data_IF_358958634213
#
_entry.id   IF_358958634213
#
_cell.length_a   1.000
_cell.length_b   1.000
_cell.length_c   1.000
_cell.angle_alpha   90.00
_cell.angle_beta   90.00
_cell.angle_gamma   90.00
#
_symmetry.space_group_name_H-M   'P 1'
#
loop_
_entity.id
_entity.type
_entity.pdbx_description
1 polymer ?
#
# COMPACT_ATOMS: atom_id res chain seq x y z
N UNK A 1 25.95 7.69 -15.19
CA UNK A 1 24.18 7.91 -15.51
C UNK A 1 24.14 7.20 -16.88
N UNK A 2 24.65 7.36 -18.16
CA UNK A 2 23.92 6.51 -19.27
C UNK A 2 24.36 5.00 -18.85
N UNK A 3 24.97 4.49 -18.26
CA UNK A 3 25.14 3.07 -18.00
C UNK A 3 23.88 2.44 -17.39
N UNK A 4 23.17 3.56 -16.58
CA UNK A 4 22.16 2.99 -15.80
C UNK A 4 20.69 3.28 -16.41
N UNK A 5 20.95 4.12 -17.64
CA UNK A 5 19.59 4.11 -18.51
C UNK A 5 19.93 3.08 -19.46
N UNK A 6 21.12 2.88 -20.01
CA UNK A 6 20.86 1.48 -21.32
C UNK A 6 20.60 0.12 -20.44
N UNK A 7 21.51 -0.24 -19.12
CA UNK A 7 20.55 -1.23 -18.30
C UNK A 7 18.98 -1.10 -18.20
N UNK A 8 18.33 0.15 -18.01
CA UNK A 8 17.07 0.26 -17.96
C UNK A 8 16.54 -0.35 -18.85
N UNK A 9 16.80 0.36 -19.81
CA UNK A 9 16.43 -0.39 -20.97
C UNK A 9 16.72 -1.59 -21.65
N UNK A 10 17.12 -2.13 -21.32
CA UNK A 10 17.59 -3.36 -21.41
C UNK A 10 17.09 -4.25 -20.47
N UNK A 11 17.03 -4.13 -19.19
CA UNK A 11 17.02 -5.32 -18.09
C UNK A 11 15.49 -4.74 -17.07
N UNK A 12 14.92 -3.68 -17.71
CA UNK A 12 13.56 -3.13 -16.64
C UNK A 12 12.99 -4.29 -17.15
N UNK A 13 11.90 -4.66 -15.79
CA UNK A 13 10.87 -5.31 -16.02
C UNK A 13 10.25 -4.74 -16.37
N UNK A 14 9.41 -5.33 -18.23
CA UNK A 14 7.50 -5.08 -18.22
C UNK A 14 6.81 -4.98 -17.08
N UNK A 15 5.98 -4.03 -16.66
CA UNK A 15 5.23 -3.29 -15.96
C UNK A 15 4.07 -3.21 -16.55
N UNK A 16 3.03 -3.33 -16.04
CA UNK A 16 1.70 -2.82 -17.27
C UNK A 16 1.61 -1.10 -17.12
N UNK A 17 1.83 -0.14 -15.76
CA UNK A 17 2.17 1.02 -15.77
C UNK A 17 3.37 1.58 -16.27
N UNK A 18 4.30 0.78 -16.46
CA UNK A 18 5.12 1.51 -17.34
C UNK A 18 5.17 1.22 -18.96
N UNK A 19 4.03 0.65 -19.30
CA UNK A 19 3.41 0.81 -20.65
C UNK A 19 2.56 2.38 -21.14
N UNK A 20 2.44 3.26 -20.20
CA UNK A 20 1.43 4.28 -20.24
C UNK A 20 2.20 5.42 -19.67
N UNK A 21 2.15 6.80 -20.32
CA UNK A 21 2.50 7.70 -20.00
C UNK A 21 1.35 8.31 -19.19
N UNK A 22 -0.01 7.89 -19.04
CA UNK A 22 -1.32 8.75 -17.90
C UNK A 22 -1.07 8.71 -16.63
N UNK A 23 -0.97 10.04 -16.14
CA UNK A 23 -0.45 10.80 -14.79
C UNK A 23 -1.93 9.87 -14.19
N UNK A 24 -2.83 9.29 -14.37
CA UNK A 24 -3.77 8.76 -13.85
C UNK A 24 -3.72 7.35 -13.72
N UNK A 25 -2.78 6.45 -14.28
CA UNK A 25 -2.63 5.03 -14.74
C UNK A 25 -1.21 5.07 -13.66
N UNK A 26 -0.09 6.10 -13.80
CA UNK A 26 1.13 5.92 -12.96
C UNK A 26 0.84 6.38 -11.21
N UNK A 27 0.13 7.43 -10.75
CA UNK A 27 -0.56 7.70 -9.88
C UNK A 27 -1.20 6.57 -9.19
N UNK A 28 -2.24 5.69 -9.76
CA UNK A 28 -2.47 4.64 -9.08
C UNK A 28 -1.52 3.56 -8.66
N UNK A 29 -0.55 3.04 -10.24
CA UNK A 29 0.93 2.44 -9.38
C UNK A 29 0.82 3.01 -8.40
N UNK A 30 2.16 3.55 -8.04
CA UNK A 30 2.29 4.84 -7.25
C UNK A 30 1.94 4.42 -6.02
N UNK A 31 0.91 4.98 -5.77
CA UNK A 31 0.40 4.62 -4.08
C UNK A 31 0.02 3.05 -4.15
N UNK A 32 -0.39 2.27 -4.93
CA UNK A 32 -0.37 0.81 -4.94
C UNK A 32 0.60 0.60 -4.47
N UNK A 33 2.14 0.90 -4.99
CA UNK A 33 3.20 -0.08 -4.61
C UNK A 33 3.89 0.49 -3.03
N UNK A 34 3.19 1.42 -2.55
CA UNK A 34 3.95 2.10 -1.43
C UNK A 34 3.18 0.66 -0.38
N UNK A 35 5.01 0.35 -0.06
CA UNK A 35 4.63 -1.20 1.18
C UNK A 35 3.68 -2.27 0.53
N UNK A 36 3.74 -2.24 -1.20
CA UNK A 36 3.24 -3.83 -1.46
C UNK A 36 3.85 -3.97 -2.58
N UNK A 37 4.19 -5.33 -2.14
CA UNK A 37 5.04 -6.09 -3.70
C UNK A 37 4.42 -5.82 -5.20
N UNK A 38 5.09 -5.27 -5.93
CA UNK A 38 4.61 -5.14 -7.27
C UNK A 38 4.03 -6.85 -7.68
N UNK A 39 4.64 -7.77 -7.42
CA UNK A 39 3.58 -9.07 -7.88
C UNK A 39 1.78 -9.15 -7.21
N UNK A 40 1.93 -8.44 -6.32
CA UNK A 40 0.59 -8.18 -5.81
C UNK A 40 0.11 -7.33 -5.98
N UNK A 41 0.54 -5.81 -6.42
CA UNK A 41 -0.08 -5.01 -7.33
C UNK A 41 -0.51 -5.13 -8.77
N UNK A 42 0.26 -6.09 -9.03
CA UNK A 42 -0.17 -5.69 -11.15
C UNK A 42 -1.60 -6.28 -11.02
N UNK A 43 -2.90 -7.33 -10.40
CA UNK A 43 -3.95 -7.59 -10.55
C UNK A 43 -4.44 -7.00 -10.01
N UNK A 44 -4.57 -6.04 -8.78
CA UNK A 44 -5.36 -5.02 -8.32
C UNK A 44 -5.17 -3.45 -9.03
N UNK A 45 -4.31 -3.47 -9.94
CA UNK A 45 -4.03 -2.18 -11.04
C UNK A 45 -4.79 -2.75 -12.32
N UNK A 46 -4.66 -3.93 -12.81
CA UNK A 46 -5.36 -4.03 -13.82
C UNK A 46 -6.89 -4.18 -13.79
N UNK A 47 -7.35 -4.58 -12.53
CA UNK A 47 -8.64 -4.66 -11.96
C UNK A 47 -9.23 -3.27 -11.88
N UNK A 48 -8.36 -2.43 -11.03
CA UNK A 48 -8.68 -1.11 -10.81
C UNK A 48 -9.19 -0.34 -12.21
N UNK A 49 -8.05 -0.20 -12.81
CA UNK A 49 -8.20 0.13 -14.59
C UNK A 49 -9.12 -0.26 -15.47
N UNK A 50 -10.02 -1.35 -15.38
CA UNK A 50 -10.76 -1.82 -15.48
C UNK A 50 -12.19 -1.20 -15.11
N UNK A 51 -12.35 -1.04 -13.77
CA UNK A 51 -13.48 -0.39 -13.16
C UNK A 51 -13.71 0.54 -12.88
N UNK A 52 -12.30 1.40 -12.80
CA UNK A 52 -12.23 2.94 -12.40
C UNK A 52 -11.17 3.40 -13.23
N UNK A 53 -11.34 3.35 -14.88
CA UNK A 53 -10.46 3.84 -15.82
C UNK A 53 -9.86 5.49 -15.72
N UNK A 54 -10.44 6.10 -15.19
CA UNK A 54 -10.11 7.37 -15.50
C UNK A 54 -10.66 8.31 -14.01
N UNK A 55 -9.95 9.35 -13.80
CA UNK A 55 -9.90 10.06 -12.55
C UNK A 55 -11.56 11.14 -12.28
N UNK A 56 -12.39 10.91 -13.12
CA UNK A 56 -13.70 10.96 -13.32
C UNK A 56 -14.11 10.28 -13.06
N UNK A 57 -14.11 9.01 -13.00
CA UNK A 57 -14.59 7.72 -12.65
C UNK A 57 -14.52 7.73 -11.28
N UNK A 58 -13.56 7.91 -10.58
CA UNK A 58 -12.81 7.21 -9.34
C UNK A 58 -13.09 8.52 -8.56
N UNK A 59 -13.57 9.81 -8.86
CA UNK A 59 -13.96 10.67 -8.36
C UNK A 59 -15.58 10.62 -7.86
N UNK A 60 -16.34 10.36 -8.65
CA UNK A 60 -17.94 10.34 -8.73
C UNK A 60 -17.73 8.46 -8.05
N UNK A 61 -16.85 7.67 -7.77
CA UNK A 61 -17.08 6.20 -7.73
C UNK A 61 -18.08 6.44 -5.59
N UNK A 62 -18.75 5.10 -5.70
CA UNK A 62 -18.94 5.34 -4.02
C UNK A 62 -17.68 5.03 -3.10
N UNK A 63 -17.95 5.64 -2.14
CA UNK A 63 -16.40 5.05 -0.95
C UNK A 63 -16.25 3.28 -0.92
N UNK A 64 -17.64 2.90 -1.00
CA UNK A 64 -17.60 1.26 -0.65
C UNK A 64 -17.03 0.32 -1.89
N UNK A 65 -17.73 1.17 -3.00
CA UNK A 65 -17.02 0.48 -4.14
C UNK A 65 -15.33 0.76 -4.46
N UNK A 66 -14.79 1.85 -3.84
CA UNK A 66 -13.26 2.23 -3.99
C UNK A 66 -12.58 1.11 -2.54
N UNK A 67 -13.39 1.08 -1.58
CA UNK A 67 -12.66 0.19 -0.49
C UNK A 67 -13.00 -1.02 -0.78
N UNK A 68 -13.41 -1.75 -1.81
CA UNK A 68 -13.82 -2.96 -2.11
C UNK A 68 -12.97 -3.56 -3.27
N UNK A 69 -12.31 -2.54 -4.05
CA UNK A 69 -11.45 -2.55 -4.88
C UNK A 69 -10.22 -2.70 -4.76
N UNK A 70 -9.89 -1.86 -3.01
CA UNK A 70 -8.55 -2.05 -2.74
C UNK A 70 -8.61 -3.01 -1.18
N UNK A 71 -9.81 -3.97 -1.50
CA UNK A 71 -10.00 -4.72 -0.26
C UNK A 71 -8.46 -5.79 -0.31
N UNK A 72 -7.52 -6.12 0.68
CA UNK A 72 -6.09 -6.58 0.42
C UNK A 72 -5.23 -5.84 0.58
N UNK A 73 -5.05 -4.60 -0.18
CA UNK A 73 -3.58 -3.86 0.22
C UNK A 73 -3.26 -3.42 0.95
N UNK A 74 -4.01 -3.11 2.25
CA UNK A 74 -4.22 -2.96 3.75
C UNK A 74 -3.74 -1.10 3.31
N UNK A 75 -3.69 -0.38 4.61
CA UNK A 75 -3.20 0.93 4.57
C UNK A 75 -4.26 1.97 4.03
N UNK A 76 -5.45 1.46 3.91
CA UNK A 76 -6.83 1.61 3.35
C UNK A 76 -7.41 3.36 3.25
N UNK A 77 -6.15 4.44 4.42
CA UNK A 77 -6.42 5.54 3.87
C UNK A 77 -5.99 5.73 2.36
N UNK A 78 -4.90 5.06 1.59
CA UNK A 78 -4.26 5.46 0.55
C UNK A 78 -5.68 5.31 -0.54
N UNK A 79 -6.41 4.52 -0.27
CA UNK A 79 -7.79 4.72 -1.22
C UNK A 79 -8.92 6.01 -0.88
N UNK A 80 -8.92 6.14 0.43
CA UNK A 80 -9.46 7.33 0.58
C UNK A 80 -9.35 8.30 -0.07
N UNK A 81 -7.48 8.56 0.34
CA UNK A 81 -6.78 9.92 0.25
C UNK A 81 -6.90 9.44 -1.95
N UNK A 82 -6.96 8.81 -2.18
CA UNK A 82 -6.97 8.36 -4.03
C UNK A 82 -8.30 9.40 -4.53
N UNK A 83 -9.50 9.15 -3.52
CA UNK A 83 -10.78 9.73 -4.03
C UNK A 83 -11.04 10.86 -3.82
N UNK A 84 -10.26 11.27 -2.51
CA UNK A 84 -11.12 12.76 -2.60
C UNK A 84 -9.86 13.78 -2.94
N UNK A 85 -8.50 12.83 -3.68
CA UNK A 85 -7.52 13.85 -4.86
C UNK A 85 -8.43 13.72 -6.05
N UNK A 86 -9.01 12.45 -6.64
CA UNK A 86 -9.77 12.71 -7.56
C UNK A 86 -10.87 13.79 -7.81
N UNK A 87 -11.80 13.71 -6.83
CA UNK A 87 -12.46 14.85 -6.41
C UNK A 87 -12.31 16.50 -6.67
N UNK A 88 -10.88 16.29 -6.12
CA UNK A 88 -10.26 18.00 -6.32
C UNK A 88 -9.26 17.94 -7.48
N UNK A 89 -9.04 16.81 -7.77
CA UNK A 89 -8.36 16.85 -9.76
C UNK A 89 -9.93 17.55 -10.45
N UNK A 90 -11.38 17.09 -10.40
CA UNK A 90 -11.90 17.04 -10.95
C UNK A 90 -12.81 18.82 -10.93
N UNK A 91 -12.70 18.63 -9.63
CA UNK A 91 -13.57 20.22 -9.07
C UNK A 91 -12.19 21.32 -9.21
N UNK A 92 -11.00 21.55 -9.27
CA UNK A 92 -10.04 22.60 -8.97
C UNK A 92 -9.51 22.37 -10.31
N UNK A 93 -9.03 21.49 -10.78
CA UNK A 93 -8.30 21.81 -11.91
C UNK A 93 -8.74 20.60 -13.65
N UNK A 94 -10.19 20.66 -13.75
CA UNK A 94 -11.38 20.46 -14.61
C UNK A 94 -11.04 19.36 -14.85
N UNK A 95 -10.76 18.42 -14.05
CA UNK A 95 -10.38 16.51 -14.62
C UNK A 95 -9.23 16.69 -14.89
N UNK A 96 -8.29 17.16 -15.37
CA UNK A 96 -7.08 17.72 -15.98
C UNK A 96 -5.97 17.55 -15.02
N UNK A 97 -5.06 15.92 -14.82
CA UNK A 97 -3.88 16.20 -14.00
C UNK A 97 -3.25 17.17 -13.99
N UNK A 98 -2.66 18.25 -12.55
CA UNK A 98 -2.00 18.84 -12.72
C UNK A 98 -0.54 18.45 -12.66
N UNK A 99 0.39 18.77 -13.72
CA UNK A 99 1.46 18.79 -14.20
C UNK A 99 2.89 19.07 -13.31
N UNK A 100 2.22 20.64 -12.51
CA UNK A 100 3.41 21.14 -11.50
C UNK A 100 3.25 20.63 -10.13
N UNK A 101 4.61 20.46 -9.96
CA UNK A 101 5.38 19.59 -8.52
C UNK A 101 4.57 20.42 -7.12
N UNK A 102 4.31 21.85 -7.52
CA UNK A 102 3.57 22.13 -5.96
C UNK A 102 2.21 22.06 -6.22
N UNK A 103 0.78 21.53 -7.55
CA UNK A 103 -0.23 21.29 -7.25
C UNK A 103 -0.31 20.17 -7.13
N UNK A 104 0.33 18.85 -7.36
CA UNK A 104 0.18 17.83 -6.79
C UNK A 104 0.61 17.76 -5.62
N UNK A 105 1.99 18.25 -4.74
CA UNK A 105 1.96 18.46 -3.50
C UNK A 105 0.46 18.77 -2.78
N UNK A 106 -0.42 19.54 -3.72
CA UNK A 106 -1.73 19.70 -2.83
C UNK A 106 -2.94 18.91 -2.63
N UNK A 107 -2.62 17.90 -3.41
CA UNK A 107 -3.71 16.88 -3.60
C UNK A 107 -3.41 15.95 -1.98
N UNK A 108 -4.60 15.36 -1.76
CA UNK A 108 -4.85 15.01 -0.89
C UNK A 108 -3.94 13.18 -0.76
N UNK A 109 -2.79 13.04 0.12
CA UNK A 109 -2.30 11.61 0.01
C UNK A 109 -0.99 11.88 -0.94
N UNK A 110 -1.15 12.88 -1.76
CA UNK A 110 0.42 12.95 -2.34
C UNK A 110 1.40 14.01 -1.25
N UNK A 111 2.56 12.72 -0.83
CA UNK A 111 3.70 13.61 -0.35
C UNK A 111 4.56 14.14 -1.40
N UNK A 112 5.97 14.70 -0.95
CA UNK A 112 7.04 14.61 -1.82
C UNK A 112 7.51 13.31 -2.82
N UNK A 113 7.55 12.43 -2.52
CA UNK A 113 7.93 11.43 -3.48
C UNK A 113 6.53 10.83 -4.44
N UNK A 114 5.42 10.79 -4.05
CA UNK A 114 4.76 10.53 -5.22
C UNK A 114 4.07 11.89 -6.13
N UNK A 115 4.58 12.87 -5.54
CA UNK A 115 4.30 13.80 -6.70
C UNK A 115 5.73 14.09 -7.76
N UNK A 116 6.63 13.79 -6.91
CA UNK A 116 8.00 13.39 -7.70
C UNK A 116 7.96 12.25 -8.84
N UNK A 117 7.40 11.60 -8.87
CA UNK A 117 6.93 10.27 -9.40
C UNK A 117 6.00 10.57 -10.24
N UNK A 118 5.02 10.93 -9.79
CA UNK A 118 4.20 11.79 -11.24
C UNK A 118 4.70 13.00 -11.90
N UNK A 119 5.36 14.04 -11.41
CA UNK A 119 6.00 14.55 -12.11
C UNK A 119 6.96 14.31 -13.31
N UNK A 120 7.80 13.41 -12.89
CA UNK A 120 8.95 12.80 -13.68
C UNK A 120 8.20 11.69 -14.74
N UNK A 121 7.90 10.75 -14.24
CA UNK A 121 7.34 9.20 -14.98
C UNK A 121 6.31 9.86 -16.33
N UNK A 122 4.77 10.89 -15.98
CA UNK A 122 4.46 10.67 -16.68
C UNK A 122 4.42 12.16 -17.60
N UNK A 123 5.34 13.01 -16.78
CA UNK A 123 5.27 14.23 -17.63
C UNK A 123 6.96 14.77 -18.09
N UNK A 124 7.67 13.82 -17.57
CA UNK A 124 8.96 13.71 -17.80
C UNK A 124 10.11 14.96 -17.43
N UNK A 125 9.37 15.59 -15.96
CA UNK A 125 9.67 16.90 -15.21
C UNK A 125 10.93 16.74 -14.46
N UNK A 126 12.30 17.10 -14.29
CA UNK A 126 13.32 17.17 -13.90
C UNK A 126 12.72 17.10 -12.29
N UNK A 127 12.24 16.25 -11.78
CA UNK A 127 11.61 16.23 -10.20
C UNK A 127 12.22 14.86 -9.94
N UNK A 128 12.74 15.05 -8.93
CA UNK A 128 13.33 13.77 -7.85
C UNK A 128 12.29 13.33 -7.37
N UNK A 129 12.52 12.13 -6.81
CA UNK A 129 11.71 10.88 -6.07
C UNK A 129 13.04 9.95 -5.18
N UNK A 130 12.44 9.84 -4.23
CA UNK A 130 13.07 9.24 -2.69
C UNK A 130 12.15 8.21 -2.35
N UNK A 131 12.60 6.44 -2.69
CA UNK A 131 11.47 5.91 -1.85
C UNK A 131 12.89 4.67 -0.71
N UNK A 132 12.44 3.70 -0.72
CA UNK A 132 13.33 2.73 0.29
C UNK A 132 14.40 2.58 -0.68
N UNK A 133 14.13 2.46 -1.92
CA UNK A 133 14.87 1.29 -3.45
C UNK A 133 15.53 2.55 -3.23
N UNK A 134 15.75 3.65 -3.88
CA UNK A 134 16.68 5.10 -4.14
C UNK A 134 17.54 5.14 -2.78
N UNK A 135 17.00 5.63 -1.79
CA UNK A 135 17.72 5.56 -0.50
C UNK A 135 18.88 4.90 -0.36
N UNK A 136 18.40 3.29 -0.74
CA UNK A 136 19.76 1.63 -0.47
C UNK A 136 20.57 2.52 -1.27
N UNK A 137 20.25 2.79 -2.40
CA UNK A 137 21.10 2.70 -3.75
C UNK A 137 21.79 4.02 -3.19
N UNK A 138 21.92 5.30 -3.35
CA UNK A 138 22.15 6.19 -3.26
C UNK A 138 23.15 6.29 -1.69
N UNK A 139 22.51 5.84 -0.62
CA UNK A 139 23.44 5.40 0.34
C UNK A 139 25.00 4.25 0.14
N UNK A 140 24.66 3.25 -0.71
CA UNK A 140 25.54 2.24 -1.24
C UNK A 140 26.73 3.26 -1.86
N UNK A 141 25.50 3.87 -2.92
CA UNK A 141 27.03 4.22 -4.03
C UNK A 141 28.07 5.11 -3.38
N UNK A 142 27.40 6.21 -2.54
CA UNK A 142 28.36 7.51 -2.03
C UNK A 142 28.98 7.03 -0.46
N UNK A 143 28.57 5.67 0.25
CA UNK A 143 28.97 5.06 1.42
C UNK A 143 28.58 6.28 2.61
N UNK A 144 27.50 6.65 2.63
CA UNK A 144 26.18 7.48 3.82
C UNK A 144 26.07 7.26 4.71
N UNK A 145 26.59 7.12 5.84
CA UNK A 145 26.49 7.18 7.47
C UNK A 145 25.33 7.42 7.65
N UNK A 146 24.49 7.58 8.37
CA UNK A 146 23.15 7.73 9.43
C UNK A 146 21.72 6.46 9.37
N UNK A 147 21.13 7.35 10.35
CA UNK A 147 19.67 6.75 10.19
C UNK A 147 19.07 7.67 8.37
N UNK A 148 18.59 6.87 7.66
CA UNK A 148 18.21 7.33 6.44
C UNK A 148 16.85 7.90 6.88
N UNK A 149 16.00 7.68 8.26
CA UNK A 149 14.90 8.75 8.77
C UNK A 149 15.77 9.71 9.44
N UNK A 150 17.06 10.08 9.86
CA UNK A 150 17.08 11.43 10.38
C UNK A 150 17.29 12.61 9.01
N UNK A 151 16.58 13.98 9.41
CA UNK A 151 16.83 15.10 9.21
C UNK A 151 18.04 15.45 7.57
N UNK A 152 19.15 15.37 8.52
CA UNK A 152 20.51 15.43 7.77
C UNK A 152 20.77 15.12 6.50
N UNK A 153 20.25 13.09 6.85
CA UNK A 153 20.88 12.57 5.87
C UNK A 153 19.64 12.62 4.90
N UNK A 154 18.59 12.73 4.96
CA UNK A 154 17.35 13.48 4.20
C UNK A 154 17.74 14.37 3.26
N UNK A 155 17.99 15.39 3.64
CA UNK A 155 18.21 16.59 2.98
C UNK A 155 19.26 16.18 1.84
N UNK A 156 20.38 15.61 2.73
CA UNK A 156 22.17 14.84 1.30
C UNK A 156 21.19 14.08 0.42
N UNK A 157 20.16 13.02 0.50
CA UNK A 157 19.95 12.03 -0.18
C UNK A 157 18.94 13.02 -1.55
N UNK A 158 17.42 14.15 -0.74
CA UNK A 158 16.65 14.74 -1.76
C UNK A 158 18.02 15.58 -2.49
N UNK A 159 19.15 15.88 -2.20
CA UNK A 159 19.69 17.21 -2.62
C UNK A 159 20.27 15.94 -3.99
N UNK A 160 20.84 14.82 -3.34
CA UNK A 160 22.05 13.85 -4.63
C UNK A 160 20.51 13.54 -5.69
N UNK A 161 19.37 13.35 -5.13
CA UNK A 161 18.26 12.66 -6.29
C UNK A 161 18.10 14.10 -7.41
N UNK A 162 17.92 15.27 -7.19
CA UNK A 162 17.73 16.41 -7.31
C UNK A 162 18.60 16.82 -8.92
N UNK A 163 20.17 16.73 -8.11
CA UNK A 163 20.93 16.84 -9.32
C UNK A 163 20.96 15.45 -10.39
N UNK A 164 21.03 14.78 -10.13
CA UNK A 164 21.06 13.17 -10.58
C UNK A 164 19.80 13.61 -11.76
N UNK A 165 18.57 13.87 -11.42
CA UNK A 165 17.74 14.21 -12.11
C UNK A 165 17.74 15.40 -13.50
N UNK A 166 18.56 16.41 -12.43
CA UNK A 166 18.51 17.53 -13.24
C UNK A 166 19.72 17.13 -14.28
N UNK A 167 20.88 16.61 -14.22
CA UNK A 167 21.92 15.97 -15.18
C UNK A 167 21.26 14.85 -16.32
N UNK A 168 19.94 14.23 -15.55
CA UNK A 168 19.42 13.33 -16.84
C UNK A 168 18.73 14.16 -17.80
N UNK A 169 17.62 15.17 -17.36
CA UNK A 169 17.51 16.35 -18.10
C UNK A 169 18.44 17.00 -18.88
N UNK A 170 19.11 17.67 -18.63
CA UNK A 170 20.20 17.80 -19.60
C UNK A 170 20.63 16.88 -20.53
N UNK A 171 20.68 15.82 -20.32
CA UNK A 171 21.47 14.58 -21.25
C UNK A 171 20.39 14.75 -21.97
N UNK A 172 18.61 14.58 -21.72
CA UNK A 172 18.05 14.87 -22.67
C UNK A 172 17.40 15.37 -23.52
N UNK A 173 18.10 16.89 -23.31
CA UNK A 173 18.24 17.82 -24.38
C UNK A 173 18.98 17.19 -25.28
N UNK A 174 19.86 16.60 -25.37
CA UNK A 174 21.44 16.21 -26.32
C UNK A 174 21.02 15.41 -27.02
N UNK A 175 20.03 14.62 -26.78
CA UNK A 175 19.40 12.80 -26.95
C UNK A 175 18.50 12.89 -27.49
N UNK A 176 17.63 13.79 -27.13
CA UNK A 176 16.04 13.33 -27.90
C UNK A 176 15.94 12.91 -29.50
N UNK A 177 16.88 13.23 -30.07
CA UNK A 177 17.40 12.69 -31.22
C UNK A 177 16.75 11.25 -31.88
N UNK A 178 16.93 10.43 -30.79
CA UNK A 178 17.07 8.91 -31.16
C UNK A 178 16.25 7.96 -30.99
N UNK A 179 14.82 8.19 -30.12
CA UNK A 179 14.18 7.36 -29.34
C UNK A 179 12.99 7.74 -28.90
N UNK A 180 11.91 7.29 -29.32
CA UNK A 180 10.40 7.33 -28.91
C UNK A 180 10.04 6.83 -27.24
N UNK A 181 11.22 7.25 -26.11
CA UNK A 181 11.22 6.92 -25.30
C UNK A 181 10.48 7.66 -24.56
N UNK A 182 9.48 7.52 -23.08
CA UNK A 182 9.64 8.04 -22.40
C UNK A 182 10.72 8.85 -21.54
N UNK A 183 10.68 10.11 -21.52
CA UNK A 183 11.80 11.52 -21.80
C UNK A 183 12.87 10.77 -20.56
N UNK A 184 14.41 11.40 -20.26
CA UNK A 184 15.30 10.90 -19.46
C UNK A 184 14.55 11.01 -17.85
N UNK A 185 14.77 12.31 -17.51
CA UNK A 185 14.05 12.12 -16.19
C UNK A 185 13.04 11.12 -15.85
N UNK A 186 12.00 10.42 -16.45
CA UNK A 186 11.32 9.26 -16.42
C UNK A 186 12.08 8.00 -16.20
N UNK A 187 13.16 7.61 -17.52
CA UNK A 187 13.65 6.51 -17.23
C UNK A 187 14.86 6.41 -15.91
N UNK A 188 15.57 7.76 -15.97
CA UNK A 188 16.37 7.81 -14.21
C UNK A 188 15.87 7.27 -13.24
N UNK A 189 14.28 7.78 -13.08
CA UNK A 189 13.84 7.50 -11.58
C UNK A 189 13.28 5.91 -11.74
N UNK A 190 12.95 5.78 -12.62
CA UNK A 190 12.01 4.10 -12.66
C UNK A 190 13.48 3.35 -12.65
N UNK A 191 14.66 3.77 -13.54
CA UNK A 191 15.76 3.21 -13.55
C UNK A 191 16.29 3.03 -12.08
N UNK A 192 16.74 4.13 -11.24
CA UNK A 192 17.34 3.59 -10.20
C UNK A 192 15.72 2.76 -8.93
N UNK A 193 14.79 3.23 -9.01
CA UNK A 193 14.00 2.31 -8.68
C UNK A 193 14.23 0.35 -8.60
N UNK A 194 14.05 0.43 -10.39
CA UNK A 194 14.00 -0.84 -10.56
C UNK A 194 15.56 -1.67 -10.12
N UNK A 195 16.80 -0.66 -10.15
CA UNK A 195 18.06 -1.14 -9.64
C UNK A 195 18.04 -1.49 -8.48
N UNK A 196 17.24 -0.83 -7.62
CA UNK A 196 16.93 -1.19 -6.25
C UNK A 196 16.21 -2.46 -5.94
N UNK A 197 15.20 -2.43 -6.47
CA UNK A 197 14.11 -3.45 -6.36
C UNK A 197 14.78 -4.52 -6.60
N UNK A 198 15.55 -5.14 -7.74
CA UNK A 198 16.18 -6.14 -8.75
C UNK A 198 17.37 -6.86 -8.15
N UNK A 199 18.45 -5.81 -8.31
CA UNK A 199 19.89 -5.86 -8.15
C UNK A 199 21.07 -5.53 -6.77
N UNK A 200 20.65 -4.19 -6.07
CA UNK A 200 20.60 -3.67 -4.92
C UNK A 200 19.61 -4.19 -4.34
N UNK A 201 19.13 -5.12 -3.81
CA UNK A 201 18.65 -5.94 -2.91
C UNK A 201 19.45 -5.63 -1.15
N UNK A 202 18.02 -5.27 -0.21
CA UNK A 202 18.80 -5.02 0.84
C UNK A 202 19.60 -6.17 1.61
N UNK A 203 19.13 -7.32 0.98
CA UNK A 203 20.36 -8.64 1.16
C UNK A 203 20.83 -9.35 0.41
N UNK A 204 22.71 -9.44 0.44
CA UNK A 204 22.55 -10.47 -0.42
C UNK A 204 22.64 -9.48 -2.11
N UNK A 205 22.83 -8.14 -2.34
CA UNK A 205 22.70 -7.42 -3.78
C UNK A 205 23.66 -8.11 -4.61
N UNK A 206 23.63 -8.64 -5.78
CA UNK A 206 23.77 -8.66 -7.12
C UNK A 206 24.44 -7.67 -7.76
N UNK A 207 26.00 -7.45 -6.70
CA UNK A 207 26.95 -6.17 -7.32
C UNK A 207 27.22 -6.57 -8.52
N UNK A 208 27.96 -7.56 -8.78
CA UNK A 208 27.87 -8.00 -10.43
C UNK A 208 27.26 -7.65 -11.45
N UNK A 209 26.00 -7.65 -11.45
CA UNK A 209 24.93 -7.63 -12.12
C UNK A 209 24.55 -5.71 -12.46
N UNK A 210 25.24 -5.04 -11.51
CA UNK A 210 25.00 -3.31 -11.32
C UNK A 210 25.55 -2.82 -12.08
N UNK A 211 24.90 -2.24 -12.62
CA UNK A 211 25.85 -1.15 -14.06
C UNK A 211 26.26 0.07 -13.44
N UNK A 212 26.04 -0.11 -12.20
CA UNK A 212 26.89 1.72 -10.74
C UNK A 212 28.27 0.64 -10.18
N UNK A 213 28.91 -0.77 -10.27
CA UNK A 213 29.62 -1.45 -9.38
C UNK A 213 30.31 -0.82 -9.24
N UNK A 214 31.54 -0.11 -10.45
CA UNK A 214 33.17 0.82 -10.11
C UNK A 214 32.76 1.79 -9.70
N UNK A 215 31.59 2.47 -9.67
CA UNK A 215 31.03 3.70 -8.69
C UNK A 215 30.95 3.67 -7.58
N UNK A 216 30.59 2.18 -7.07
CA UNK A 216 29.75 2.09 -5.79
C UNK A 216 31.36 1.92 -4.96
N UNK A 217 31.10 3.00 -3.52
CA UNK A 217 32.01 2.99 -2.83
C UNK A 217 31.78 1.88 -1.65
N UNK A 218 30.28 1.67 -1.03
CA UNK A 218 30.09 1.15 0.02
C UNK A 218 30.47 -0.85 -0.78
N UNK A 219 30.57 -0.97 -2.15
CA UNK A 219 30.97 -2.07 -2.88
C UNK A 219 32.76 -2.21 -2.89
N UNK A 220 33.29 -0.98 -3.16
CA UNK A 220 35.00 -0.67 -2.93
C UNK A 220 35.42 -1.33 -1.58
N UNK A 221 34.50 -1.11 -0.89
CA UNK A 221 34.65 -0.83 0.43
C UNK A 221 34.34 -2.41 1.16
N UNK A 222 33.85 -3.47 0.60
CA UNK A 222 33.22 -4.48 0.80
C UNK A 222 32.28 -4.60 1.63
N UNK A 223 31.39 -3.45 2.00
CA UNK A 223 30.52 -2.79 2.98
C UNK A 223 29.10 -2.43 2.47
N UNK A 224 28.73 -3.30 1.31
CA UNK A 224 26.97 -3.17 0.94
C UNK A 224 26.01 -3.30 1.80
N UNK A 225 26.30 -4.29 2.42
CA UNK A 225 25.16 -4.67 3.52
C UNK A 225 24.93 -3.64 5.18
N UNK A 226 26.18 -2.99 4.94
CA UNK A 226 26.29 -1.81 6.13
C UNK A 226 25.42 -0.62 5.96
N UNK A 227 25.36 -0.63 4.17
CA UNK A 227 24.08 0.89 4.13
C UNK A 227 22.92 0.40 3.92
N UNK A 228 22.04 1.19 4.12
CA UNK A 228 21.61 2.25 5.00
C UNK A 228 22.14 1.63 6.33
N UNK A 229 22.16 2.25 7.53
CA UNK A 229 22.17 2.14 8.74
C UNK A 229 20.30 2.44 9.36
N UNK A 230 19.79 1.29 9.53
CA UNK A 230 18.48 1.12 9.88
C UNK A 230 18.67 1.35 11.37
N UNK A 231 17.57 1.97 11.91
CA UNK A 231 17.10 1.54 13.72
C UNK A 231 16.56 0.51 13.82
N UNK A 232 16.62 -0.30 14.59
CA UNK A 232 16.04 -1.47 15.35
C UNK A 232 14.56 -1.56 15.18
N UNK A 233 14.34 -2.83 14.20
CA UNK A 233 12.68 -2.67 14.41
C UNK A 233 11.87 -2.47 15.46
N UNK A 234 10.72 -2.15 15.65
CA UNK A 234 9.88 -2.04 16.88
C UNK A 234 9.65 -3.60 17.46
N UNK A 235 9.47 -3.09 19.02
CA UNK A 235 8.65 -4.31 19.40
C UNK A 235 7.37 -4.58 19.03
N UNK A 236 7.20 -6.33 18.74
CA UNK A 236 5.98 -6.53 18.14
C UNK A 236 4.84 -6.45 19.55
N UNK A 237 4.08 -5.88 19.38
CA UNK A 237 2.86 -6.21 20.51
C UNK A 237 1.68 -7.31 19.79
N UNK A 238 1.29 -7.90 20.58
CA UNK A 238 -0.05 -9.08 20.73
C UNK A 238 -1.11 -8.26 20.91
N UNK A 239 -2.15 -8.37 19.75
CA UNK A 239 -3.28 -8.23 20.75
C UNK A 239 -4.47 -9.55 20.44
N UNK A 240 -5.90 -9.31 21.62
CA UNK A 240 -6.21 -10.42 21.45
C UNK A 240 -7.83 -9.91 21.40
N UNK A 241 -8.33 -10.51 20.17
CA UNK A 241 -10.21 -10.17 20.16
C UNK A 241 -10.92 -11.80 20.34
N UNK A 242 -12.09 -11.42 20.93
CA UNK A 242 -13.18 -12.11 20.59
C UNK A 242 -14.05 -11.94 19.08
N UNK A 243 -14.05 -12.65 18.25
CA UNK A 243 -15.46 -12.20 17.37
C UNK A 243 -16.34 -13.13 17.49
N UNK A 244 -17.28 -12.29 17.19
CA UNK A 244 -19.08 -13.19 17.11
C UNK A 244 -19.37 -12.99 15.19
N UNK A 245 -20.03 -14.64 14.98
CA UNK A 245 -19.96 -14.43 13.50
C UNK A 245 -21.92 -14.76 14.38
N UNK A 246 -22.51 -13.54 14.62
CA UNK A 246 -23.87 -13.97 14.81
C UNK A 246 -24.80 -14.13 13.41
N UNK A 247 -25.72 -14.77 13.40
CA UNK A 247 -26.33 -15.55 12.53
C UNK A 247 -28.23 -15.21 12.79
N UNK A 248 -29.12 -15.03 12.34
CA UNK A 248 -30.38 -15.04 12.50
C UNK A 248 -31.34 -15.32 10.76
N UNK A 249 -32.12 -15.63 10.73
CA UNK A 249 -32.37 -16.29 9.59
C UNK A 249 -31.71 -15.93 8.32
N UNK A 250 -30.33 -17.14 8.06
CA UNK A 250 -30.10 -17.28 7.11
C UNK A 250 -28.94 -15.76 6.93
N UNK A 251 -29.55 -14.59 7.87
CA UNK A 251 -28.41 -13.25 7.64
C UNK A 251 -26.95 -13.12 8.51
N UNK A 252 -26.10 -12.52 8.60
CA UNK A 252 -25.21 -12.57 9.28
C UNK A 252 -24.94 -10.97 9.74
N UNK A 253 -24.74 -10.61 10.89
CA UNK A 253 -24.26 -9.13 11.68
C UNK A 253 -22.90 -8.91 11.52
N UNK A 254 -23.24 -7.68 10.60
CA UNK A 254 -21.76 -6.41 10.33
C UNK A 254 -21.71 -5.44 11.23
N UNK A 255 -21.42 -4.86 11.43
CA UNK A 255 -20.81 -3.78 12.04
C UNK A 255 -20.09 -2.57 11.04
N UNK A 256 -20.28 -1.68 10.83
CA UNK A 256 -19.43 -0.62 9.98
C UNK A 256 -18.38 0.31 11.11
N UNK A 257 -17.26 0.05 10.66
CA UNK A 257 -16.00 1.07 11.51
C UNK A 257 -16.19 2.31 11.60
N UNK A 258 -16.35 2.58 12.78
CA UNK A 258 -16.73 4.39 12.25
C UNK A 258 -15.58 5.30 12.31
N UNK A 259 -15.57 6.46 11.83
CA UNK A 259 -14.86 7.53 11.65
C UNK A 259 -13.93 7.92 12.50
N UNK A 260 -12.52 7.85 12.03
CA UNK A 260 -11.34 7.96 13.36
C UNK A 260 -10.61 7.06 13.53
N UNK A 261 -11.40 5.38 13.28
CA UNK A 261 -10.87 4.18 14.20
C UNK A 261 -10.10 3.75 12.51
N UNK A 262 -8.67 2.92 12.93
CA UNK A 262 -8.22 1.94 12.36
C UNK A 262 -8.98 1.02 10.91
N UNK A 263 -8.86 1.61 9.80
CA UNK A 263 -9.69 0.81 9.34
C UNK A 263 -11.29 1.30 9.16
N UNK A 264 -11.56 2.62 9.32
CA UNK A 264 -12.37 3.08 9.46
C UNK A 264 -13.42 2.74 8.03
N UNK A 265 -15.06 2.67 7.95
CA UNK A 265 -15.71 2.55 6.63
C UNK A 265 -15.57 1.06 6.23
N UNK A 266 -14.59 0.13 6.67
CA UNK A 266 -14.73 -1.19 6.73
C UNK A 266 -15.78 -2.06 7.28
N UNK A 267 -16.45 -3.22 6.84
CA UNK A 267 -17.35 -3.82 7.62
C UNK A 267 -16.44 -4.66 8.47
N UNK A 268 -17.33 -5.30 9.47
CA UNK A 268 -16.51 -6.57 10.45
C UNK A 268 -17.40 -7.54 11.08
N UNK A 269 -17.16 -8.15 11.41
CA UNK A 269 -18.31 -8.48 12.78
C UNK A 269 -18.53 -8.47 14.06
N UNK A 270 -18.98 -8.45 14.64
CA UNK A 270 -18.61 -7.88 16.28
C UNK A 270 -17.52 -8.50 16.82
N UNK A 271 -16.84 -7.99 17.23
CA UNK A 271 -15.87 -8.22 18.37
C UNK A 271 -15.52 -7.05 19.65
N UNK A 272 -14.66 -7.54 20.10
CA UNK A 272 -14.74 -7.23 21.45
C UNK A 272 -12.40 -7.61 22.02
N UNK A 273 -11.84 -6.52 22.18
CA UNK A 273 -10.46 -6.41 22.08
C UNK A 273 -10.23 -7.20 24.18
N UNK A 274 -9.42 -7.81 24.09
CA UNK A 274 -8.97 -8.07 25.14
C UNK A 274 -8.07 -7.38 25.95
N UNK A 275 -7.78 -7.40 27.08
CA UNK A 275 -6.29 -6.74 27.51
C UNK A 275 -5.09 -7.64 27.65
N UNK A 276 -5.87 -8.98 27.51
CA UNK A 276 -4.93 -9.95 27.65
C UNK A 276 -5.59 -11.32 26.98
N UNK A 277 -4.81 -12.50 26.26
CA UNK A 277 -5.16 -13.90 25.84
C UNK A 277 -6.23 -14.47 26.82
N UNK A 278 -7.57 -14.59 26.14
CA UNK A 278 -8.28 -14.81 26.58
C UNK A 278 -8.11 -16.56 27.67
N UNK A 279 -8.37 -16.92 28.91
CA UNK A 279 -8.05 -18.79 29.30
C UNK A 279 -9.11 -19.46 28.68
N UNK A 280 -10.41 -18.63 28.60
CA UNK A 280 -11.26 -19.16 28.74
C UNK A 280 -12.33 -18.62 27.49
N UNK A 281 -11.95 -18.72 26.19
CA UNK A 281 -12.00 -17.82 24.97
C UNK A 281 -13.72 -17.83 25.30
N UNK A 282 -14.55 -19.07 24.93
CA UNK A 282 -15.99 -19.63 25.12
C UNK A 282 -16.94 -18.91 26.41
N UNK A 283 -16.23 -19.13 27.41
CA UNK A 283 -16.73 -18.73 28.40
C UNK A 283 -17.02 -16.87 28.66
N UNK A 284 -15.39 -16.00 27.91
CA UNK A 284 -15.84 -14.66 28.14
C UNK A 284 -16.22 -14.26 26.58
N UNK A 285 -16.32 -14.74 25.42
CA UNK A 285 -17.19 -14.60 24.83
C UNK A 285 -19.00 -14.64 24.93
N UNK A 286 -19.36 -15.71 25.66
CA UNK A 286 -20.33 -15.76 25.89
C UNK A 286 -21.00 -14.75 27.13
N UNK A 287 -19.96 -14.74 27.78
CA UNK A 287 -20.63 -13.47 28.98
C UNK A 287 -20.59 -11.93 28.18
N UNK A 288 -19.75 -12.00 27.39
CA UNK A 288 -19.58 -10.34 26.64
C UNK A 288 -21.14 -10.36 25.76
N UNK A 289 -21.39 -11.61 25.41
CA UNK A 289 -22.67 -11.26 24.67
C UNK A 289 -24.11 -11.85 24.99
N UNK A 290 -23.81 -11.69 26.32
CA UNK A 290 -25.52 -12.34 27.16
C UNK A 290 -25.60 -13.65 26.85
N UNK A 291 -24.85 -14.48 26.64
CA UNK A 291 -25.27 -16.31 25.85
C UNK A 291 -24.89 -17.38 26.86
N UNK A 292 -25.33 -18.36 27.00
CA UNK A 292 -24.90 -19.54 27.20
C UNK A 292 -23.44 -19.95 26.52
N UNK A 293 -22.61 -20.38 27.17
CA UNK A 293 -21.40 -20.92 26.41
C UNK A 293 -22.20 -21.75 25.37
N UNK A 294 -22.94 -23.01 25.67
CA UNK A 294 -23.52 -24.16 24.73
C UNK A 294 -24.26 -23.06 23.60
N UNK A 295 -24.42 -21.94 23.55
CA UNK A 295 -24.93 -21.47 22.47
C UNK A 295 -24.01 -21.15 21.19
N UNK A 296 -23.01 -21.16 22.07
CA UNK A 296 -21.58 -20.38 21.07
C UNK A 296 -20.65 -21.81 20.56
N UNK A 297 -20.79 -22.27 19.05
CA UNK A 297 -19.80 -22.99 18.54
C UNK A 297 -18.64 -22.62 18.13
N UNK A 298 -17.36 -22.79 18.19
CA UNK A 298 -15.85 -22.63 18.36
C UNK A 298 -16.12 -22.29 16.75
N UNK A 299 -15.69 -21.46 15.69
CA UNK A 299 -15.36 -21.26 14.27
C UNK A 299 -14.21 -21.68 14.14
N UNK A 300 -13.07 -20.85 14.32
CA UNK A 300 -11.74 -20.77 14.12
C UNK A 300 -11.53 -19.70 14.98
N UNK A 301 -10.05 -19.92 14.95
CA UNK A 301 -8.89 -19.17 14.80
C UNK A 301 -8.22 -18.11 13.95
N UNK A 302 -8.02 -17.27 13.59
CA UNK A 302 -7.30 -15.53 13.17
C UNK A 302 -6.06 -15.41 13.27
N UNK A 303 -5.11 -15.68 12.91
CA UNK A 303 -3.96 -14.45 13.30
C UNK A 303 -3.52 -13.93 11.74
N UNK A 304 -3.73 -12.20 12.08
CA UNK A 304 -3.38 -11.42 11.49
C UNK A 304 -2.09 -10.24 12.01
N UNK A 305 -1.37 -9.94 11.11
CA UNK A 305 -0.25 -8.79 11.58
C UNK A 305 -0.68 -7.59 10.57
N UNK A 306 -0.43 -6.41 11.16
CA UNK A 306 -0.28 -5.17 10.97
C UNK A 306 0.79 -4.18 11.66
N UNK A 307 1.59 -3.60 10.75
CA UNK A 307 2.44 -3.32 11.24
C UNK A 307 3.41 -3.97 12.04
N UNK A 308 3.18 -3.54 13.06
CA UNK A 308 3.68 -4.08 15.08
C UNK A 308 3.15 -5.10 15.68
N UNK A 309 1.80 -4.87 15.41
CA UNK A 309 0.39 -5.30 16.09
C UNK A 309 0.08 -6.93 15.28
N UNK A 310 0.52 -7.53 16.28
CA UNK A 310 -0.11 -9.32 15.89
C UNK A 310 -1.27 -9.39 16.62
N UNK A 311 -2.17 -9.55 15.27
CA UNK A 311 -3.79 -10.07 16.06
C UNK A 311 -3.93 -11.15 16.54
N UNK A 312 -4.48 -12.04 17.37
CA UNK A 312 -5.45 -13.13 17.59
C UNK A 312 -6.48 -12.89 17.78
N UNK A 313 -7.48 -13.92 17.18
CA UNK A 313 -8.48 -13.37 17.02
C UNK A 313 -9.28 -14.79 17.49
N UNK A 314 -9.99 -15.13 18.44
CA UNK A 314 -10.65 -16.24 18.49
C UNK A 314 -12.37 -16.22 18.18
N UNK A 315 -12.99 -17.16 17.27
CA UNK A 315 -14.03 -16.87 16.58
C UNK A 315 -14.95 -17.71 17.14
N UNK A 316 -16.43 -17.38 17.25
CA UNK A 316 -17.03 -17.72 17.43
C UNK A 316 -18.78 -17.65 16.83
N UNK A 317 -19.33 -18.60 16.58
CA UNK A 317 -20.60 -18.72 15.70
C UNK A 317 -21.32 -18.68 16.70
N UNK A 318 -22.68 -18.15 16.82
CA UNK A 318 -24.23 -18.10 17.13
C UNK A 318 -25.61 -17.87 16.68
N UNK A 319 -26.52 -18.65 16.63
CA UNK A 319 -27.90 -18.25 16.08
C UNK A 319 -28.67 -17.51 17.43
N UNK A 320 -28.94 -16.14 16.53
CA UNK A 320 -29.43 -15.29 17.76
C UNK A 320 -31.06 -15.42 17.49
N UNK A 321 -31.53 -15.92 18.32
CA UNK A 321 -33.18 -15.62 18.24
C UNK A 321 -34.26 -14.45 19.06
N UNK A 322 -33.21 -13.13 19.48
CA UNK A 322 -33.61 -11.88 20.27
C UNK A 322 -32.57 -11.39 19.19
N UNK A 323 -33.61 -10.05 19.59
CA UNK A 323 -32.64 -8.74 19.47
C UNK A 323 -31.63 -8.50 20.63
N UNK A 324 -30.39 -7.81 20.31
CA UNK A 324 -29.22 -7.77 21.16
C UNK A 324 -29.17 -6.24 20.37
N UNK A 325 -29.81 -4.80 21.41
CA UNK A 325 -29.73 -3.79 20.98
C UNK A 325 -28.40 -3.05 20.98
N UNK A 326 -27.75 -3.23 21.75
CA UNK A 326 -26.30 -2.77 22.43
C UNK A 326 -25.43 -3.74 20.84
N UNK A 327 -25.64 -4.54 20.29
CA UNK A 327 -24.81 -4.93 18.92
C UNK A 327 -25.16 -4.74 17.98
N UNK A 328 -26.62 -4.26 17.97
CA UNK A 328 -27.28 -3.65 16.62
C UNK A 328 -26.99 -2.50 16.08
N UNK A 329 -26.35 -1.63 17.30
CA UNK A 329 -26.32 -0.11 17.03
C UNK A 329 -25.39 -0.11 16.05
N UNK A 330 -25.57 0.84 15.21
CA UNK A 330 -24.75 0.35 13.06
C UNK A 330 -24.42 -0.46 12.67
N UNK A 331 -25.08 -1.33 13.27
CA UNK A 331 -25.20 -2.82 12.35
C UNK A 331 -26.14 -2.62 11.39
N UNK A 332 -25.20 -3.94 10.42
CA UNK A 332 -26.85 -4.29 9.48
C UNK A 332 -26.72 -5.73 9.30
N UNK A 333 -28.04 -6.50 9.21
CA UNK A 333 -27.66 -7.73 8.94
C UNK A 333 -28.07 -8.37 7.63
N UNK A 334 -26.99 -9.08 7.00
CA UNK A 334 -26.67 -8.89 5.56
C UNK A 334 -27.18 -10.48 4.98
N UNK A 335 -27.24 -10.83 3.51
CA UNK A 335 -26.94 -12.23 3.11
C UNK A 335 -26.04 -12.79 3.09
N UNK A 336 -25.65 -14.21 2.56
CA UNK A 336 -24.29 -14.32 2.39
C UNK A 336 -23.77 -14.05 1.05
N UNK A 337 -24.74 -13.43 0.03
CA UNK A 337 -23.97 -12.73 -1.08
C UNK A 337 -23.71 -11.21 -0.61
N UNK A 338 -24.24 -10.25 -0.23
CA UNK A 338 -24.29 -8.94 -0.07
C UNK A 338 -23.08 -9.81 1.25
N UNK A 339 -22.75 -10.24 2.02
CA UNK A 339 -21.57 -10.48 2.70
C UNK A 339 -20.17 -10.99 1.77
N UNK A 340 -20.59 -11.07 0.83
CA UNK A 340 -19.21 -11.44 -0.14
C UNK A 340 -18.66 -10.20 -1.10
N UNK A 341 -19.79 -9.20 -1.35
CA UNK A 341 -19.56 -7.87 -1.64
C UNK A 341 -19.25 -6.62 -1.02
N UNK A 342 -19.40 -6.93 0.36
CA UNK A 342 -19.04 -5.72 1.57
C UNK A 342 -17.29 -5.85 1.25
N UNK A 343 -17.01 -4.46 1.58
CA UNK A 343 -15.50 -4.05 2.03
C UNK A 343 -15.54 -4.50 2.93
N UNK A 344 -14.53 -5.73 3.54
CA UNK A 344 -14.18 -6.68 4.95
C UNK A 344 -12.39 -6.27 5.26
N UNK A 345 -12.66 -6.05 6.44
CA UNK A 345 -11.05 -6.07 6.81
C UNK A 345 -10.63 -7.59 6.61
N UNK A 346 -9.07 -7.23 6.65
CA UNK A 346 -8.62 -8.91 5.70
C UNK A 346 -8.80 -10.06 7.09
N UNK A 347 -8.59 -9.23 7.90
CA UNK A 347 -8.78 -10.35 8.83
C UNK A 347 -10.42 -10.97 8.96
N UNK A 348 -11.32 -10.52 9.01
CA UNK A 348 -12.94 -10.64 8.76
C UNK A 348 -13.39 -11.19 7.16
N UNK A 349 -12.62 -11.03 6.02
CA UNK A 349 -12.73 -11.83 4.86
C UNK A 349 -12.33 -13.03 5.15
N UNK A 350 -11.31 -13.34 6.26
CA UNK A 350 -10.71 -14.79 5.65
C UNK A 350 -11.81 -15.55 6.77
N UNK A 351 -12.46 -14.85 8.02
CA UNK A 351 -13.77 -15.36 8.71
C UNK A 351 -14.84 -15.66 7.53
N UNK A 352 -15.86 -14.57 7.21
CA UNK A 352 -16.08 -15.04 6.15
C UNK A 352 -15.63 -15.65 4.61
N UNK A 353 -14.99 -15.75 4.68
CA UNK A 353 -14.62 -17.09 2.83
C UNK A 353 -14.61 -18.58 3.81
N UNK A 354 -14.11 -19.12 5.39
CA UNK A 354 -14.35 -20.38 5.95
C UNK A 354 -15.82 -20.02 6.30
N UNK A 355 -16.93 -19.44 6.67
CA UNK A 355 -18.08 -19.44 6.87
C UNK A 355 -19.29 -20.04 5.54
N UNK A 356 -18.81 -19.35 4.27
CA UNK A 356 -19.30 -19.63 2.89
C UNK A 356 -18.75 -20.55 2.62
N UNK A 357 -17.70 -21.42 2.53
CA UNK A 357 -17.32 -22.80 2.05
C UNK A 357 -15.99 -22.31 1.27
N UNK A 358 -15.94 -21.49 1.20
CA UNK A 358 -14.64 -20.33 0.15
C UNK A 358 -13.77 -21.22 0.51
N UNK A 359 -13.32 -21.86 0.26
CA UNK A 359 -11.45 -22.36 0.99
C UNK A 359 -10.46 -22.46 -0.20
N UNK A 360 -10.31 -21.13 -0.81
CA UNK A 360 -9.37 -21.22 -1.47
C UNK A 360 -7.75 -20.33 -0.97
#
# INVERSE_FOLDING_TARGET
MPLLLDWFASKGRDLPWRRTTDPYAIWISEIMLQQTQVKTVIPYWERWMSQLPTVQRLAKAPEEQVLKLWEGLGYYSRARNLRAAAQQVVEVHHGTFPHRLEALLKLPGIGRYTAGAVASIAFNQPAPLLDGNVIRVFTRLAAMDGDPKSKELQERLWSQAQLWVQESNQLGLVHLARAGSAGTCSSLNQALMELGATVCTPKAPDCHLCPLQTHCKAFQMGKTEAFPQTAPRPVIQSRFLLVAVLERQGRYLLRKRPPGDVNAGFWEFPNQELAKKAAHPQEEAAQWLGLNPEELRYLTQVRHAITRYRFHLEVFHAHMRRNHSDLESGAEWVTPDALQDRALTAAHRRIARQLLGDVR
#
